data_IF_287806566475
#
_entry.id   IF_287806566475
#
_cell.length_a   1.000
_cell.length_b   1.000
_cell.length_c   1.000
_cell.angle_alpha   90.00
_cell.angle_beta   90.00
_cell.angle_gamma   90.00
#
_symmetry.space_group_name_H-M   'P 1'
#
loop_
_entity.id
_entity.type
_entity.pdbx_description
1 polymer ?
#
# COMPACT_ATOMS: atom_id res chain seq x y z
N UNK A 1 -5.93 52.17 17.63
CA UNK A 1 -6.93 50.93 17.80
C UNK A 1 -7.07 50.67 16.93
N UNK A 2 -6.81 49.43 15.57
CA UNK A 2 -7.39 48.62 14.98
C UNK A 2 -6.87 47.53 15.19
N UNK A 3 -8.44 46.72 16.03
CA UNK A 3 -7.90 45.06 16.40
C UNK A 3 -7.91 44.06 15.21
N UNK A 4 -6.70 42.95 15.56
CA UNK A 4 -6.70 41.98 15.00
C UNK A 4 -7.58 41.45 14.25
N UNK A 5 -7.21 41.34 12.72
CA UNK A 5 -8.25 40.13 12.48
C UNK A 5 -6.71 38.77 12.30
N UNK A 6 -7.01 37.91 13.37
CA UNK A 6 -5.85 36.54 12.49
C UNK A 6 -6.12 35.78 12.10
N UNK A 7 -6.69 35.60 10.72
CA UNK A 7 -6.30 34.92 9.80
C UNK A 7 -5.44 33.69 10.19
N UNK A 8 -6.25 32.69 10.76
CA UNK A 8 -5.61 31.67 11.28
C UNK A 8 -5.73 30.69 9.80
N UNK A 9 -4.44 30.30 8.90
CA UNK A 9 -4.12 30.08 8.18
C UNK A 9 -3.55 28.62 8.70
N UNK A 10 -4.70 27.81 8.77
CA UNK A 10 -4.43 26.41 8.84
C UNK A 10 -3.81 25.74 7.81
N UNK A 11 -2.68 26.06 7.84
CA UNK A 11 -1.15 25.61 6.98
C UNK A 11 -1.21 23.85 7.09
N UNK A 12 -1.96 23.38 6.16
CA UNK A 12 -2.40 22.09 6.12
C UNK A 12 -0.86 21.54 5.44
N UNK A 13 -0.41 20.23 6.21
CA UNK A 13 1.44 19.65 5.84
C UNK A 13 0.96 19.49 4.42
N UNK A 14 2.15 19.81 3.68
CA UNK A 14 1.99 19.18 2.17
C UNK A 14 3.52 18.66 1.76
N UNK A 15 3.48 17.55 1.24
CA UNK A 15 4.97 17.43 0.65
C UNK A 15 4.91 17.61 -0.98
N UNK A 16 5.88 17.94 -1.48
CA UNK A 16 6.29 17.61 -3.04
C UNK A 16 7.68 17.17 -3.22
N UNK A 17 7.74 16.59 -4.47
CA UNK A 17 9.13 16.04 -4.71
C UNK A 17 9.56 17.20 -5.63
N UNK A 18 10.92 17.75 -5.39
CA UNK A 18 11.80 18.59 -5.51
C UNK A 18 12.78 18.39 -6.76
N UNK A 19 13.27 16.82 -6.49
CA UNK A 19 14.10 16.77 -7.80
C UNK A 19 13.90 14.96 -7.65
N UNK A 20 13.60 14.83 -8.98
CA UNK A 20 13.98 13.04 -9.61
C UNK A 20 14.96 13.25 -10.71
N UNK A 21 15.55 11.89 -10.46
CA UNK A 21 16.88 12.18 -11.76
C UNK A 21 17.22 9.89 -11.79
N UNK A 22 17.16 9.73 -12.89
CA UNK A 22 17.79 8.48 -12.96
C UNK A 22 19.22 8.84 -13.62
N UNK A 23 19.86 8.04 -12.68
CA UNK A 23 21.70 8.29 -13.09
C UNK A 23 22.00 7.05 -13.91
N UNK A 24 21.71 6.05 -13.36
CA UNK A 24 21.51 4.59 -13.83
C UNK A 24 20.43 3.81 -14.51
N UNK A 25 20.28 2.78 -14.96
CA UNK A 25 19.40 2.17 -14.89
C UNK A 25 19.31 1.27 -13.64
N UNK A 26 20.30 0.93 -12.68
CA UNK A 26 19.94 0.82 -11.71
C UNK A 26 20.26 1.45 -10.30
N UNK A 27 20.26 3.03 -10.62
CA UNK A 27 20.33 3.76 -9.55
C UNK A 27 19.42 4.86 -9.78
N UNK A 28 18.00 4.93 -9.34
CA UNK A 28 17.26 6.40 -9.21
C UNK A 28 17.39 7.26 -8.02
N UNK A 29 17.74 8.69 -8.16
CA UNK A 29 17.36 9.16 -7.14
C UNK A 29 15.43 9.97 -6.88
N UNK A 30 15.73 10.04 -5.96
CA UNK A 30 14.20 11.20 -5.71
C UNK A 30 14.48 11.61 -4.25
N UNK A 31 14.28 13.34 -4.33
CA UNK A 31 14.42 14.27 -3.41
C UNK A 31 12.89 14.51 -3.11
N UNK A 32 12.22 14.32 -1.69
CA UNK A 32 11.10 15.11 -1.46
C UNK A 32 11.30 16.40 0.18
N UNK A 33 10.11 16.87 -0.04
CA UNK A 33 9.82 17.87 1.15
C UNK A 33 9.03 17.78 1.69
N UNK A 34 8.81 17.85 3.04
CA UNK A 34 7.45 17.71 3.77
C UNK A 34 7.73 19.00 4.62
N UNK A 35 6.31 19.97 4.70
CA UNK A 35 6.46 21.26 4.96
C UNK A 35 5.15 21.38 5.44
N UNK A 36 4.90 22.87 6.20
CA UNK A 36 5.09 23.05 7.49
C UNK A 36 5.25 21.89 8.87
N UNK A 37 6.53 21.49 9.75
CA UNK A 37 6.48 21.00 10.78
C UNK A 37 6.64 21.94 11.87
N UNK A 38 6.43 20.67 13.08
CA UNK A 38 6.82 21.90 14.55
C UNK A 38 7.68 21.31 14.63
N UNK A 39 8.65 22.29 15.51
CA UNK A 39 10.18 21.56 16.19
C UNK A 39 9.74 19.90 16.50
N UNK A 40 11.30 19.56 16.15
CA UNK A 40 11.14 17.95 16.83
C UNK A 40 10.28 17.09 15.57
N UNK A 41 9.07 17.48 15.00
CA UNK A 41 8.56 16.79 14.24
C UNK A 41 9.09 15.97 12.96
N UNK A 42 10.24 16.92 12.52
CA UNK A 42 10.93 16.19 11.33
C UNK A 42 12.40 15.21 12.13
N UNK A 43 12.82 15.14 12.76
CA UNK A 43 13.68 13.95 13.18
C UNK A 43 12.66 12.87 13.77
N UNK A 44 11.66 12.97 13.48
CA UNK A 44 10.49 11.58 14.53
C UNK A 44 10.40 11.03 13.42
N UNK A 45 9.79 11.71 12.04
CA UNK A 45 9.18 11.14 11.10
C UNK A 45 10.46 10.66 9.87
N UNK A 46 11.38 11.76 9.93
CA UNK A 46 12.87 11.65 9.25
C UNK A 46 13.60 10.31 9.23
N UNK A 47 13.53 10.12 10.89
CA UNK A 47 14.10 8.35 11.55
C UNK A 47 13.51 7.28 11.10
N UNK A 48 11.87 7.41 11.10
CA UNK A 48 11.11 6.78 11.13
C UNK A 48 10.59 6.12 9.99
N UNK A 49 11.21 7.30 8.67
CA UNK A 49 10.98 7.01 7.10
C UNK A 49 11.86 6.54 6.70
N UNK A 50 13.23 6.70 7.45
CA UNK A 50 14.45 6.17 6.84
C UNK A 50 14.81 4.59 7.55
N UNK A 51 14.08 4.09 8.51
CA UNK A 51 14.10 2.95 8.83
C UNK A 51 13.28 2.10 8.21
N UNK A 52 12.02 2.55 7.73
CA UNK A 52 10.87 1.85 6.92
C UNK A 52 11.51 1.67 5.88
N UNK A 53 12.04 2.78 4.79
CA UNK A 53 12.39 2.63 3.50
C UNK A 53 13.20 1.43 3.70
N UNK A 54 14.80 1.58 4.15
CA UNK A 54 15.67 0.39 4.75
C UNK A 54 15.44 -0.88 4.80
N UNK A 55 14.58 -0.98 5.57
CA UNK A 55 14.07 -2.53 6.37
C UNK A 55 13.04 -2.68 6.22
N UNK A 56 11.63 -2.37 5.51
CA UNK A 56 10.53 -2.88 5.57
C UNK A 56 9.68 -2.95 4.19
N UNK A 57 10.58 -2.23 2.89
CA UNK A 57 10.40 -2.61 1.64
C UNK A 57 10.14 -3.68 1.15
N UNK A 58 9.34 -4.47 0.55
CA UNK A 58 9.34 -5.63 0.21
C UNK A 58 10.31 -5.58 -1.52
N UNK A 59 11.40 -6.45 -2.02
CA UNK A 59 11.94 -6.51 -2.85
C UNK A 59 11.42 -7.90 -3.46
N UNK A 60 11.61 -7.61 -5.26
CA UNK A 60 11.49 -9.28 -5.45
C UNK A 60 13.35 -9.68 -6.03
N UNK A 61 13.39 -10.79 -5.77
CA UNK A 61 14.77 -11.40 -5.95
C UNK A 61 14.79 -12.71 -6.43
N UNK A 62 15.88 -13.36 -7.17
CA UNK A 62 16.04 -14.56 -7.26
C UNK A 62 16.72 -15.60 -5.76
N UNK A 63 15.78 -16.78 -5.53
CA UNK A 63 16.83 -17.38 -4.56
C UNK A 63 16.96 -18.39 -4.96
N UNK A 64 16.41 -18.95 -5.32
CA UNK A 64 17.27 -21.22 -5.83
C UNK A 64 17.76 -20.66 -7.37
N UNK A 65 18.59 -21.40 -7.74
CA UNK A 65 18.75 -21.64 -9.21
C UNK A 65 19.14 -23.45 -8.88
N UNK A 66 18.30 -23.97 -10.25
CA UNK A 66 18.59 -25.24 -10.28
C UNK A 66 18.98 -25.88 -11.96
N UNK A 67 20.36 -27.07 -11.69
CA UNK A 67 20.87 -27.26 -12.75
C UNK A 67 21.12 -28.80 -12.97
N UNK A 68 20.48 -29.19 -13.71
CA UNK A 68 21.11 -31.02 -14.04
C UNK A 68 22.70 -31.59 -13.78
N UNK A 69 23.30 -30.55 -14.50
CA UNK A 69 24.44 -30.99 -14.91
C UNK A 69 25.42 -30.96 -14.10
N UNK A 70 25.42 -30.33 -12.93
CA UNK A 70 26.49 -29.43 -11.95
C UNK A 70 26.57 -30.48 -10.78
N UNK A 71 27.64 -30.25 -10.05
CA UNK A 71 27.82 -31.53 -9.18
C UNK A 71 27.54 -30.42 -7.49
N UNK A 72 28.30 -29.35 -7.63
CA UNK A 72 28.65 -28.28 -6.97
C UNK A 72 28.56 -27.16 -7.46
N UNK A 73 28.46 -25.91 -6.52
CA UNK A 73 28.59 -24.73 -6.31
C UNK A 73 29.84 -24.28 -7.31
N UNK A 74 31.07 -25.18 -6.62
CA UNK A 74 32.26 -24.37 -6.90
C UNK A 74 32.86 -25.16 -8.54
N UNK A 75 32.05 -25.96 -9.22
CA UNK A 75 32.56 -26.26 -10.35
C UNK A 75 32.48 -25.33 -11.42
N UNK A 76 33.20 -25.89 -12.59
CA UNK A 76 33.15 -25.43 -13.99
C UNK A 76 32.45 -26.16 -14.64
N UNK A 77 31.46 -25.61 -15.77
CA UNK A 77 31.06 -26.50 -16.73
C UNK A 77 32.01 -26.27 -17.68
N UNK A 78 32.16 -27.36 -18.89
CA UNK A 78 33.50 -27.28 -19.90
C UNK A 78 32.34 -26.90 -20.87
N UNK A 79 32.99 -25.76 -21.60
CA UNK A 79 31.93 -24.87 -22.73
C UNK A 79 31.75 -23.30 -22.48
N UNK A 80 31.21 -23.26 -20.80
CA UNK A 80 30.97 -21.90 -20.16
C UNK A 80 32.47 -20.99 -19.70
N UNK A 81 32.37 -19.99 -19.85
CA UNK A 81 33.94 -19.04 -19.58
C UNK A 81 33.90 -19.14 -17.90
N UNK A 82 32.51 -18.87 -17.27
CA UNK A 82 32.39 -18.32 -15.99
C UNK A 82 31.71 -20.31 -15.06
N UNK A 83 32.52 -19.85 -13.76
CA UNK A 83 32.40 -20.96 -12.73
C UNK A 83 30.89 -20.86 -12.75
N UNK A 84 30.60 -21.64 -11.95
CA UNK A 84 28.99 -21.58 -11.23
C UNK A 84 28.87 -20.79 -9.95
N UNK A 85 29.62 -20.80 -9.32
CA UNK A 85 29.95 -19.38 -8.30
C UNK A 85 29.23 -18.26 -9.10
N UNK A 86 29.94 -18.14 -10.27
CA UNK A 86 30.45 -16.49 -10.66
C UNK A 86 28.75 -16.31 -11.21
N UNK A 87 28.37 -17.83 -11.74
CA UNK A 87 27.08 -17.18 -12.59
C UNK A 87 25.98 -17.42 -11.58
N UNK A 88 26.06 -17.86 -10.28
CA UNK A 88 24.95 -17.37 -9.18
C UNK A 88 25.26 -15.45 -8.71
N UNK A 89 26.41 -15.56 -8.46
CA UNK A 89 26.95 -14.03 -8.32
C UNK A 89 25.87 -13.09 -9.44
N UNK A 90 26.35 -13.39 -10.16
CA UNK A 90 25.41 -12.58 -11.92
C UNK A 90 24.38 -12.27 -11.80
N UNK A 91 23.59 -13.84 -11.52
CA UNK A 91 21.84 -13.86 -10.76
C UNK A 91 21.73 -13.09 -9.91
N UNK A 92 22.31 -13.34 -8.77
CA UNK A 92 21.82 -12.35 -7.57
C UNK A 92 21.70 -10.92 -7.71
N UNK A 93 22.70 -10.12 -8.94
CA UNK A 93 22.69 -8.69 -9.09
C UNK A 93 21.78 -8.59 -10.04
N UNK A 94 20.85 -9.66 -10.55
CA UNK A 94 19.68 -9.18 -11.24
C UNK A 94 18.78 -8.43 -10.49
N UNK A 95 18.61 -7.25 -11.02
CA UNK A 95 17.41 -6.05 -10.48
C UNK A 95 15.94 -7.14 -11.10
N UNK A 96 14.87 -7.22 -10.33
CA UNK A 96 13.46 -7.99 -10.90
C UNK A 96 12.32 -6.46 -10.23
N UNK A 97 11.66 -6.31 -10.96
CA UNK A 97 10.17 -5.51 -10.51
C UNK A 97 9.15 -6.59 -10.62
N UNK A 98 8.13 -6.80 -9.80
CA UNK A 98 7.09 -7.75 -9.64
C UNK A 98 5.80 -7.54 -8.89
N UNK A 99 5.07 -7.58 -8.73
CA UNK A 99 3.84 -7.07 -7.75
C UNK A 99 3.55 -8.87 -7.47
N UNK A 100 4.27 -9.67 -6.96
CA UNK A 100 4.01 -11.48 -6.87
C UNK A 100 3.42 -11.70 -4.94
N UNK A 101 2.82 -12.79 -5.78
CA UNK A 101 2.73 -13.55 -3.89
C UNK A 101 3.11 -14.92 -4.03
N UNK A 102 4.13 -15.40 -3.36
CA UNK A 102 4.28 -16.28 -3.61
C UNK A 102 5.77 -16.49 -4.27
N UNK A 103 6.56 -18.01 -3.99
CA UNK A 103 6.98 -18.36 -5.21
C UNK A 103 6.84 -18.61 -6.84
N UNK A 104 7.66 -18.44 -7.25
CA UNK A 104 7.42 -18.45 -9.09
C UNK A 104 8.47 -19.07 -9.92
N UNK A 105 8.08 -19.85 -10.74
CA UNK A 105 9.54 -20.71 -11.45
C UNK A 105 9.94 -19.66 -12.44
N UNK A 106 11.28 -19.33 -12.79
CA UNK A 106 11.73 -18.90 -14.09
C UNK A 106 12.89 -19.86 -14.52
N UNK A 107 12.63 -19.73 -16.08
CA UNK A 107 13.94 -20.54 -16.65
C UNK A 107 14.85 -19.74 -17.33
N UNK A 108 16.02 -20.39 -17.80
CA UNK A 108 17.31 -20.01 -18.77
C UNK A 108 17.33 -21.14 -19.43
N UNK A 109 16.98 -21.02 -21.12
CA UNK A 109 17.24 -21.82 -21.83
C UNK A 109 17.74 -21.79 -23.21
N UNK A 110 19.37 -21.73 -23.34
CA UNK A 110 20.03 -21.35 -24.46
C UNK A 110 20.97 -22.11 -24.90
N UNK A 111 21.25 -21.91 -26.20
CA UNK A 111 22.10 -22.81 -26.78
C UNK A 111 23.41 -21.85 -27.47
N UNK A 112 24.56 -22.75 -27.43
CA UNK A 112 25.49 -22.11 -27.17
C UNK A 112 26.11 -22.23 -29.17
N UNK A 113 27.10 -21.24 -29.44
CA UNK A 113 27.96 -20.96 -28.57
C UNK A 113 27.29 -19.10 -28.60
N UNK A 114 26.66 -18.69 -27.29
CA UNK A 114 26.49 -16.87 -27.39
C UNK A 114 26.90 -16.46 -25.98
N UNK A 115 26.85 -15.07 -25.86
CA UNK A 115 26.45 -14.73 -24.67
C UNK A 115 25.32 -14.22 -24.05
N UNK A 116 24.99 -15.04 -22.88
CA UNK A 116 23.79 -14.87 -22.30
C UNK A 116 23.79 -13.54 -21.08
N UNK A 117 22.78 -13.28 -21.12
CA UNK A 117 22.27 -12.08 -20.87
C UNK A 117 20.84 -12.20 -19.92
N UNK A 118 20.46 -11.14 -19.16
CA UNK A 118 19.25 -11.08 -18.45
C UNK A 118 17.79 -11.39 -19.14
N UNK A 119 18.04 -10.54 -20.37
CA UNK A 119 17.25 -10.79 -22.00
C UNK A 119 16.69 -12.65 -21.92
N UNK A 120 17.68 -13.25 -21.89
CA UNK A 120 17.56 -14.84 -22.30
C UNK A 120 16.53 -15.46 -21.07
N UNK A 121 16.30 -14.71 -19.63
CA UNK A 121 15.35 -15.24 -18.37
C UNK A 121 14.09 -15.32 -19.31
N UNK A 122 13.11 -16.65 -19.27
CA UNK A 122 12.10 -16.66 -19.35
C UNK A 122 11.41 -16.50 -17.97
N UNK A 123 10.61 -15.36 -18.57
CA UNK A 123 9.72 -14.53 -17.12
C UNK A 123 8.47 -15.35 -16.78
N UNK A 124 7.86 -15.33 -15.45
CA UNK A 124 6.84 -15.55 -15.96
C UNK A 124 5.71 -13.90 -15.71
N UNK A 125 4.62 -13.81 -16.27
CA UNK A 125 3.73 -12.54 -17.02
C UNK A 125 4.35 -11.72 -15.86
N UNK A 126 3.81 -11.78 -14.30
CA UNK A 126 3.89 -10.56 -13.58
C UNK A 126 5.60 -10.11 -12.78
N UNK A 127 6.43 -10.51 -13.78
CA UNK A 127 7.48 -10.38 -13.63
C UNK A 127 8.42 -9.37 -14.82
N UNK A 128 9.36 -8.36 -14.50
CA UNK A 128 9.81 -7.39 -15.33
C UNK A 128 11.58 -7.61 -14.68
N UNK A 129 12.19 -7.75 -16.04
CA UNK A 129 13.60 -7.10 -15.46
C UNK A 129 14.41 -5.52 -15.96
N UNK A 130 14.89 -5.44 -15.00
CA UNK A 130 14.69 -4.05 -14.99
C UNK A 130 16.01 -3.05 -15.72
N UNK A 131 16.74 -4.31 -15.87
CA UNK A 131 18.27 -4.72 -16.59
C UNK A 131 18.46 -6.02 -17.31
N UNK A 132 18.28 -5.65 -18.50
CA UNK A 132 18.20 -6.59 -19.68
C UNK A 132 19.53 -6.76 -20.07
N UNK A 133 20.44 -6.19 -19.88
CA UNK A 133 21.69 -6.19 -20.31
C UNK A 133 23.11 -6.52 -19.79
N UNK A 134 22.29 -7.22 -17.95
CA UNK A 134 22.84 -8.01 -17.55
C UNK A 134 23.69 -8.95 -17.79
N UNK A 135 25.00 -9.02 -17.54
CA UNK A 135 25.54 -10.24 -17.98
C UNK A 135 25.32 -11.45 -17.10
N UNK A 136 25.44 -12.95 -17.46
CA UNK A 136 24.68 -13.79 -16.93
C UNK A 136 26.02 -14.88 -17.30
N UNK A 137 26.06 -15.16 -18.63
CA UNK A 137 27.50 -16.29 -18.62
C UNK A 137 27.62 -16.38 -20.28
N UNK A 138 28.97 -16.69 -20.43
CA UNK A 138 29.65 -16.72 -22.45
C UNK A 138 29.29 -18.02 -22.47
N UNK A 139 28.82 -18.56 -23.33
CA UNK A 139 28.91 -20.02 -24.17
C UNK A 139 30.16 -20.00 -24.95
N UNK A 140 31.25 -20.14 -25.13
CA UNK A 140 32.05 -21.03 -26.00
C UNK A 140 31.93 -22.00 -26.92
N UNK A 141 31.15 -23.13 -26.75
CA UNK A 141 31.03 -24.03 -27.00
C UNK A 141 29.46 -24.31 -27.52
N UNK A 142 28.95 -25.32 -28.81
CA UNK A 142 28.02 -25.53 -29.31
C UNK A 142 27.14 -26.38 -27.79
N UNK A 143 26.39 -25.35 -26.72
CA UNK A 143 26.54 -26.47 -25.26
C UNK A 143 24.67 -26.23 -24.71
N UNK A 144 24.08 -26.91 -24.56
CA UNK A 144 22.73 -26.29 -24.10
C UNK A 144 22.41 -25.74 -22.72
N UNK A 145 22.64 -24.60 -22.55
CA UNK A 145 22.32 -24.36 -20.89
C UNK A 145 20.88 -24.00 -20.46
N UNK A 146 20.52 -25.36 -19.38
CA UNK A 146 19.41 -25.27 -18.86
C UNK A 146 19.56 -24.53 -16.88
N UNK A 147 18.71 -23.49 -16.92
CA UNK A 147 18.97 -23.12 -15.18
C UNK A 147 17.27 -23.16 -15.40
N UNK A 148 17.15 -23.82 -14.29
CA UNK A 148 15.42 -23.30 -13.52
C UNK A 148 15.70 -22.25 -12.26
N UNK A 149 14.98 -21.06 -12.34
CA UNK A 149 15.44 -20.27 -11.44
C UNK A 149 13.91 -20.44 -10.24
N UNK A 150 14.08 -19.36 -9.06
CA UNK A 150 12.97 -19.40 -8.48
C UNK A 150 12.98 -18.30 -7.48
N UNK A 151 12.01 -17.57 -8.31
CA UNK A 151 11.77 -16.17 -7.51
C UNK A 151 10.74 -15.81 -6.64
N UNK A 152 11.27 -15.01 -5.47
CA UNK A 152 10.09 -14.64 -4.64
C UNK A 152 10.97 -13.22 -3.83
N UNK A 153 9.23 -12.76 -3.69
CA UNK A 153 8.95 -11.42 -3.06
C UNK A 153 9.04 -11.44 -1.41
N UNK A 154 9.77 -10.91 -0.84
CA UNK A 154 9.93 -10.41 0.45
C UNK A 154 10.77 -9.77 1.08
N UNK A 155 10.43 -9.52 2.58
CA UNK A 155 11.27 -8.09 3.07
C UNK A 155 12.71 -8.19 3.75
N UNK A 156 13.42 -7.62 3.85
CA UNK A 156 15.21 -7.54 4.39
C UNK A 156 15.98 -8.39 3.38
N UNK A 157 16.68 -8.78 4.85
CA UNK A 157 18.23 -10.11 4.36
C UNK A 157 17.81 -11.43 4.71
N UNK A 158 17.25 -12.43 3.94
CA UNK A 158 17.41 -13.83 4.09
C UNK A 158 18.91 -14.80 3.66
N UNK A 159 19.78 -15.22 4.75
CA UNK A 159 20.86 -15.61 4.06
C UNK A 159 19.57 -17.39 4.01
N UNK A 160 20.23 -17.86 3.24
CA UNK A 160 18.98 -18.92 2.98
C UNK A 160 20.23 -20.42 3.63
N UNK A 161 20.17 -21.21 4.78
CA UNK A 161 20.80 -22.07 4.95
C UNK A 161 21.34 -22.94 3.46
N UNK A 162 22.58 -23.54 3.87
CA UNK A 162 23.48 -24.41 2.49
C UNK A 162 22.58 -25.81 3.23
N UNK A 163 21.02 -25.68 2.98
CA UNK A 163 20.55 -27.09 3.47
C UNK A 163 21.52 -27.99 1.86
N UNK A 164 22.03 -28.60 1.91
CA UNK A 164 22.76 -29.54 0.80
C UNK A 164 21.10 -30.18 0.41
N UNK A 165 20.56 -29.77 -0.71
CA UNK A 165 19.41 -30.24 -1.65
C UNK A 165 20.13 -31.03 -2.23
N UNK A 166 20.16 -32.58 -1.86
CA UNK A 166 20.30 -33.72 -3.09
C UNK A 166 20.00 -33.42 -4.04
N UNK A 167 19.30 -32.80 -4.75
CA UNK A 167 18.23 -32.40 -5.84
C UNK A 167 19.29 -31.06 -7.12
N UNK A 168 20.48 -30.93 -6.81
CA UNK A 168 20.80 -30.41 -7.87
C UNK A 168 20.60 -28.97 -7.67
N UNK A 169 20.06 -27.92 -6.76
CA UNK A 169 19.45 -26.52 -6.22
C UNK A 169 20.21 -25.99 -5.49
N UNK A 170 20.76 -25.04 -5.47
CA UNK A 170 21.90 -23.95 -4.94
C UNK A 170 20.98 -23.10 -4.70
N UNK A 171 21.48 -22.38 -3.63
CA UNK A 171 20.38 -21.41 -2.82
C UNK A 171 21.13 -20.22 -2.83
N UNK A 172 20.72 -19.02 -3.18
CA UNK A 172 21.06 -17.85 -3.25
C UNK A 172 20.62 -16.89 -2.39
N UNK A 173 21.49 -16.22 -1.84
CA UNK A 173 21.73 -15.19 -0.81
C UNK A 173 20.50 -14.34 -1.33
N UNK A 174 19.35 -14.49 -1.16
CA UNK A 174 18.14 -13.19 -0.95
C UNK A 174 18.21 -12.06 -0.34
N UNK A 175 18.45 -11.28 -1.48
CA UNK A 175 18.48 -9.67 -0.63
C UNK A 175 17.19 -9.06 -1.50
N UNK A 176 15.86 -8.90 -0.37
CA UNK A 176 14.69 -8.30 -0.90
C UNK A 176 15.14 -6.25 -0.47
N UNK A 177 16.19 -5.99 -0.81
CA UNK A 177 16.27 -5.03 -0.23
C UNK A 177 16.29 -3.51 -1.71
N UNK A 178 15.29 -3.23 -2.47
CA UNK A 178 15.22 -2.51 -3.61
C UNK A 178 15.96 -1.13 -3.25
N UNK A 179 15.52 -0.31 -1.64
CA UNK A 179 16.19 1.06 -1.48
C UNK A 179 17.59 0.89 -1.06
N UNK A 180 18.63 1.28 -1.75
CA UNK A 180 20.28 1.06 -1.37
C UNK A 180 20.89 2.14 -0.60
N UNK A 181 20.01 3.22 -0.77
CA UNK A 181 20.31 4.26 0.49
C UNK A 181 18.96 5.20 0.73
N UNK A 182 18.85 5.79 1.91
CA UNK A 182 18.04 6.70 2.41
C UNK A 182 18.57 7.87 3.48
N UNK A 183 18.46 9.33 3.24
CA UNK A 183 19.27 10.22 4.03
C UNK A 183 17.97 11.49 4.06
N UNK A 184 18.28 12.13 5.14
CA UNK A 184 17.35 13.02 6.13
C UNK A 184 17.68 14.39 5.99
N UNK A 185 17.45 15.39 5.87
CA UNK A 185 18.18 16.78 6.38
C UNK A 185 16.92 17.20 6.65
N UNK A 186 17.26 18.50 8.14
CA UNK A 186 16.15 19.32 8.69
C UNK A 186 16.61 20.69 8.41
N UNK A 187 15.52 21.39 8.04
CA UNK A 187 15.91 23.05 7.78
C UNK A 187 14.99 23.91 8.92
N UNK A 188 15.37 24.34 10.03
CA UNK A 188 14.24 25.20 10.69
C UNK A 188 14.47 26.99 10.04
N UNK A 189 13.10 27.19 9.97
CA UNK A 189 13.08 28.54 9.71
C UNK A 189 11.87 28.99 10.06
N UNK A 190 12.24 30.74 10.34
CA UNK A 190 10.70 31.13 11.34
C UNK A 190 11.94 32.16 12.48
N UNK A 191 10.97 33.39 12.79
CA UNK A 191 11.54 34.39 13.35
C UNK A 191 11.01 34.52 14.73
N UNK A 192 11.68 34.74 15.48
CA UNK A 192 10.87 34.68 17.28
C UNK A 192 10.54 32.77 17.77
N UNK A 193 9.78 33.30 18.39
CA UNK A 193 9.11 32.01 19.30
C UNK A 193 8.96 30.60 18.12
N UNK A 194 7.87 30.88 16.52
CA UNK A 194 7.51 30.06 15.86
C UNK A 194 8.68 29.71 14.99
N UNK A 195 9.31 28.93 15.41
CA UNK A 195 10.01 28.35 14.82
C UNK A 195 10.06 26.84 14.15
N UNK A 196 9.73 27.00 12.94
CA UNK A 196 8.66 25.59 11.81
C UNK A 196 10.17 25.22 11.48
N UNK A 197 9.89 23.50 10.84
CA UNK A 197 10.84 22.83 10.09
C UNK A 197 10.85 22.27 9.05
N UNK A 198 11.49 22.29 8.16
CA UNK A 198 11.34 21.78 6.67
C UNK A 198 12.37 20.37 6.87
N UNK A 199 11.43 18.99 6.52
CA UNK A 199 12.19 17.63 6.20
C UNK A 199 12.48 17.45 5.44
N UNK A 200 13.75 17.34 4.48
CA UNK A 200 13.74 16.84 3.14
C UNK A 200 14.24 15.63 3.47
N UNK A 201 13.63 14.60 2.36
CA UNK A 201 14.16 13.18 2.69
C UNK A 201 14.98 12.96 1.23
N UNK A 202 15.86 12.20 1.12
CA UNK A 202 16.87 11.67 -0.26
C UNK A 202 16.84 10.15 0.15
N UNK A 203 16.32 9.92 -0.91
CA UNK A 203 15.95 8.22 -1.25
C UNK A 203 16.79 7.96 -2.88
N UNK A 204 17.40 7.02 -2.27
CA UNK A 204 18.20 5.71 -3.68
C UNK A 204 17.80 4.54 -3.55
N UNK A 205 17.04 4.36 -5.24
CA UNK A 205 16.72 2.67 -5.29
C UNK A 205 17.38 1.95 -6.35
N UNK A 206 16.99 0.77 -6.42
CA UNK A 206 17.82 0.03 -7.45
C UNK A 206 17.36 0.00 -8.94
N UNK A 207 16.11 0.73 -8.93
CA UNK A 207 15.11 0.81 -9.93
C UNK A 207 13.71 -0.62 -10.18
N UNK A 208 14.31 -1.26 -9.29
CA UNK A 208 13.28 -1.85 -9.13
C UNK A 208 11.79 -1.53 -8.73
N UNK A 209 11.56 -0.53 -7.95
CA UNK A 209 10.69 0.66 -7.11
C UNK A 209 11.10 1.98 -7.46
N UNK A 210 10.17 2.79 -7.96
CA UNK A 210 10.35 4.28 -7.98
C UNK A 210 10.49 4.91 -6.35
N UNK A 211 11.79 6.06 -6.55
CA UNK A 211 11.64 6.48 -4.93
C UNK A 211 10.26 7.11 -4.34
N UNK A 212 9.27 7.52 -5.45
CA UNK A 212 8.00 8.01 -4.80
C UNK A 212 7.24 6.66 -4.40
N UNK A 213 7.48 5.68 -5.27
CA UNK A 213 6.67 4.26 -4.74
C UNK A 213 7.09 3.66 -3.40
N UNK A 214 8.77 4.27 -2.86
CA UNK A 214 9.28 3.69 -1.74
C UNK A 214 8.77 4.77 -0.94
N UNK A 215 8.39 5.42 -1.34
CA UNK A 215 8.09 6.52 0.05
C UNK A 215 6.67 6.17 0.58
N UNK A 216 5.58 5.93 -0.66
CA UNK A 216 4.27 5.46 -0.32
C UNK A 216 4.23 4.04 0.65
N UNK A 217 5.06 3.25 0.05
CA UNK A 217 5.32 1.88 0.64
C UNK A 217 5.35 1.74 1.90
N UNK A 218 6.83 2.91 2.34
CA UNK A 218 7.70 3.33 3.80
C UNK A 218 6.15 3.82 4.39
N UNK A 219 5.71 5.02 3.72
CA UNK A 219 4.69 5.69 4.88
C UNK A 219 3.53 4.62 5.27
N UNK A 220 3.00 3.57 4.29
CA UNK A 220 2.08 3.07 4.44
C UNK A 220 2.33 1.97 5.61
N UNK A 221 3.56 1.12 5.41
CA UNK A 221 3.92 0.21 7.09
C UNK A 221 4.13 1.29 7.87
N UNK A 222 4.80 2.24 7.95
CA UNK A 222 4.57 3.15 9.34
C UNK A 222 3.27 3.64 9.64
N UNK A 223 2.20 4.11 8.84
CA UNK A 223 1.01 4.20 9.31
C UNK A 223 0.18 2.38 9.77
N UNK A 224 0.39 1.34 9.17
CA UNK A 224 0.25 0.25 9.83
C UNK A 224 0.32 -0.18 11.23
N UNK A 225 1.72 0.13 11.50
CA UNK A 225 2.47 -0.14 12.60
C UNK A 225 2.02 0.74 14.02
N UNK A 226 0.72 2.13 13.55
CA UNK A 226 0.74 2.96 14.41
C UNK A 226 -0.97 2.39 14.31
N UNK A 227 -1.48 1.97 13.66
CA UNK A 227 -2.77 1.60 13.77
C UNK A 227 -3.30 0.66 14.73
N UNK A 228 -2.10 -0.08 15.40
CA UNK A 228 -2.48 -1.11 16.66
C UNK A 228 -3.30 0.15 17.91
N UNK A 229 -2.26 1.17 17.78
CA UNK A 229 -2.10 2.01 19.07
C UNK A 229 -3.02 3.07 19.03
N UNK A 230 -4.52 3.31 17.90
CA UNK A 230 -5.27 3.79 18.13
C UNK A 230 -6.63 2.86 18.85
N UNK A 231 -6.49 1.86 18.31
CA UNK A 231 -7.44 1.00 19.37
C UNK A 231 -7.37 0.66 20.85
N UNK A 232 -8.32 1.15 21.56
CA UNK A 232 -7.96 0.82 22.72
C UNK A 232 -8.34 -0.77 23.23
N UNK A 233 -7.31 -1.12 23.96
CA UNK A 233 -7.43 -2.66 24.62
C UNK A 233 -9.18 -2.65 25.28
N UNK A 234 -9.98 -3.80 24.18
CA UNK A 234 -11.07 -4.10 24.33
C UNK A 234 -11.16 -5.36 24.10
N UNK A 235 -10.63 -6.64 25.01
CA UNK A 235 -10.49 -7.89 25.15
C UNK A 235 -9.52 -9.22 24.84
N UNK A 236 -9.06 -9.68 25.32
CA UNK A 236 -8.12 -10.84 24.71
C UNK A 236 -7.74 -11.19 23.80
N UNK A 237 -6.43 -11.41 23.65
CA UNK A 237 -5.18 -11.64 22.67
C UNK A 237 -5.34 -12.88 22.62
N UNK A 238 -6.24 -13.22 21.29
CA UNK A 238 -6.39 -14.80 20.90
C UNK A 238 -5.44 -14.41 19.58
N UNK A 239 -4.15 -15.26 19.65
CA UNK A 239 -2.76 -15.31 18.81
C UNK A 239 -3.31 -16.36 17.70
N UNK A 240 -4.05 -15.97 17.04
CA UNK A 240 -4.73 -16.72 15.58
C UNK A 240 -3.59 -16.92 14.57
N UNK A 241 -2.69 -17.32 14.49
CA UNK A 241 -1.82 -16.80 12.75
C UNK A 241 -3.22 -17.26 11.66
N UNK A 242 -3.18 -15.92 10.94
CA UNK A 242 -4.26 -16.23 10.00
C UNK A 242 -3.73 -15.21 8.88
N UNK A 243 -2.96 -16.15 7.51
CA UNK A 243 -2.67 -15.42 6.44
C UNK A 243 -4.42 -15.11 5.74
N UNK A 244 -4.86 -13.97 6.20
CA UNK A 244 -5.28 -13.04 4.93
C UNK A 244 -5.65 -11.31 5.26
N UNK A 245 -4.61 -10.76 4.73
CA UNK A 245 -4.37 -9.50 4.48
C UNK A 245 -5.59 -8.98 3.37
N UNK A 246 -6.27 -8.20 3.63
CA UNK A 246 -6.97 -7.22 2.93
C UNK A 246 -8.68 -7.03 3.47
N UNK A 247 -8.91 -5.96 4.62
CA UNK A 247 -9.66 -4.92 4.27
C UNK A 247 -9.34 -3.75 5.26
N UNK A 248 -8.76 -2.46 4.92
CA UNK A 248 -8.21 -1.79 4.74
C UNK A 248 -9.96 -0.96 5.29
N UNK A 249 -10.45 -0.44 6.55
CA UNK A 249 -10.82 1.17 6.49
C UNK A 249 -10.30 2.07 6.04
N UNK A 250 -10.97 2.39 4.68
CA UNK A 250 -10.23 3.73 4.53
C UNK A 250 -9.83 4.71 5.36
N UNK A 251 -8.86 4.98 5.58
CA UNK A 251 -8.81 6.24 6.87
C UNK A 251 -9.06 7.81 5.59
N UNK A 252 -10.15 8.34 5.71
CA UNK A 252 -9.76 10.05 5.33
C UNK A 252 -9.68 10.31 6.33
N UNK A 253 -8.19 11.00 5.83
CA UNK A 253 -7.40 12.19 5.70
C UNK A 253 -8.57 13.12 5.89
N UNK A 254 -9.57 13.58 6.31
CA UNK A 254 -9.96 15.10 6.27
C UNK A 254 -10.23 15.51 7.44
N UNK A 255 -9.92 16.53 7.84
CA UNK A 255 -10.10 17.22 8.98
C UNK A 255 -11.24 17.33 9.64
N UNK A 256 -10.58 17.02 11.29
CA UNK A 256 -11.64 18.17 12.17
C UNK A 256 -13.40 17.88 11.69
N UNK A 257 -14.40 17.05 12.00
CA UNK A 257 -15.62 17.18 12.85
C UNK A 257 -15.75 15.83 13.19
N UNK A 258 -15.37 14.81 13.86
CA UNK A 258 -15.44 13.67 14.65
C UNK A 258 -15.13 13.22 15.90
N UNK A 259 -15.70 14.14 17.17
CA UNK A 259 -15.93 13.51 18.42
C UNK A 259 -17.54 13.11 18.05
N UNK A 260 -17.62 11.77 17.99
CA UNK A 260 -18.97 10.55 18.82
C UNK A 260 -18.77 9.72 17.39
N UNK A 261 -18.27 8.64 18.36
CA UNK A 261 -18.14 7.02 17.64
C UNK A 261 -17.34 6.26 18.75
N UNK A 262 -18.25 6.35 20.06
CA UNK A 262 -17.98 5.20 20.59
C UNK A 262 -19.63 4.85 21.28
N UNK A 263 -20.18 4.34 20.56
CA UNK A 263 -21.20 3.10 20.97
C UNK A 263 -22.33 2.38 20.11
N UNK A 264 -22.08 0.95 19.98
CA UNK A 264 -22.93 0.21 19.14
C UNK A 264 -24.45 0.80 19.62
N UNK A 265 -24.92 1.73 18.64
CA UNK A 265 -26.77 1.11 19.07
C UNK A 265 -27.02 2.96 18.20
N UNK A 266 -27.75 2.97 16.78
CA UNK A 266 -28.56 3.90 16.06
C UNK A 266 -27.45 4.29 15.11
N UNK A 267 -27.66 3.82 13.23
CA UNK A 267 -26.99 4.56 12.53
C UNK A 267 -27.33 6.09 12.94
N UNK A 268 -26.51 7.05 12.66
CA UNK A 268 -26.67 8.93 12.64
C UNK A 268 -27.20 9.23 11.64
N UNK A 269 -28.78 8.87 11.66
CA UNK A 269 -30.02 8.88 10.98
C UNK A 269 -30.17 10.57 10.53
N UNK A 270 -29.71 11.43 11.24
CA UNK A 270 -29.57 12.65 11.25
C UNK A 270 -29.10 13.27 9.86
N UNK A 271 -28.29 12.76 9.41
CA UNK A 271 -27.35 13.15 7.90
C UNK A 271 -27.77 12.56 6.67
N UNK A 272 -28.77 11.68 6.37
CA UNK A 272 -29.17 11.06 5.21
C UNK A 272 -30.45 12.04 4.77
N UNK A 273 -30.18 12.86 3.59
CA UNK A 273 -31.32 13.65 3.15
C UNK A 273 -31.98 12.49 2.03
N UNK A 274 -33.04 12.92 1.65
CA UNK A 274 -34.04 12.02 1.51
C UNK A 274 -33.59 11.99 0.08
N UNK A 275 -33.34 12.52 -0.39
CA UNK A 275 -32.40 12.69 -1.97
C UNK A 275 -31.91 11.31 -2.42
N UNK A 276 -31.45 10.77 -1.13
CA UNK A 276 -30.30 9.21 -1.18
C UNK A 276 -31.23 8.43 -1.16
N UNK A 277 -32.25 8.43 -0.70
CA UNK A 277 -33.02 7.41 -0.68
C UNK A 277 -34.04 6.91 -2.08
N UNK A 278 -33.61 5.80 -2.70
CA UNK A 278 -34.61 5.32 -3.97
C UNK A 278 -36.15 5.28 -3.86
N UNK A 279 -36.23 6.78 -3.56
CA UNK A 279 -38.05 6.57 -3.52
C UNK A 279 -38.26 7.17 -4.70
N UNK A 280 -39.65 7.00 -5.22
CA UNK A 280 -40.56 7.04 -6.47
C UNK A 280 -40.51 8.91 -6.40
N UNK A 281 -40.49 9.57 -7.22
CA UNK A 281 -40.02 11.01 -7.19
C UNK A 281 -41.45 11.73 -7.21
N UNK A 282 -42.52 10.94 -7.20
CA UNK A 282 -43.95 11.58 -6.65
C UNK A 282 -44.02 11.10 -4.84
N UNK A 283 -43.54 10.08 -4.18
CA UNK A 283 -42.64 10.23 -2.86
C UNK A 283 -41.97 11.06 -2.23
N UNK A 284 -41.43 11.21 -2.89
CA UNK A 284 -40.21 12.28 -2.99
C UNK A 284 -40.84 14.07 -2.85
N UNK A 285 -41.57 14.05 -3.84
CA UNK A 285 -42.12 15.37 -3.58
C UNK A 285 -43.11 15.50 -2.67
N UNK A 286 -43.97 14.57 -2.13
CA UNK A 286 -44.88 14.81 -1.13
C UNK A 286 -44.43 15.24 -0.20
N UNK A 287 -43.18 14.11 0.78
CA UNK A 287 -41.82 14.75 2.08
C UNK A 287 -41.52 15.78 1.49
N UNK A 288 -41.08 16.37 0.57
CA UNK A 288 -40.83 17.64 0.37
C UNK A 288 -41.75 19.18 0.92
N UNK A 289 -42.97 18.43 0.24
CA UNK A 289 -44.21 19.74 0.40
C UNK A 289 -44.69 19.44 1.89
N UNK A 290 -44.22 18.11 2.86
CA UNK A 290 -44.44 18.15 4.23
C UNK A 290 -43.46 18.69 4.72
N UNK A 291 -42.18 19.34 4.70
CA UNK A 291 -41.37 19.82 5.14
C UNK A 291 -40.27 18.69 5.62
N UNK A 292 -40.69 17.60 5.15
CA UNK A 292 -39.73 16.29 5.57
C UNK A 292 -38.43 16.11 4.57
N UNK A 293 -37.10 16.71 5.37
CA UNK A 293 -35.98 16.93 3.88
C UNK A 293 -34.91 15.62 4.86
N UNK A 294 -35.06 15.15 5.96
CA UNK A 294 -34.01 14.13 6.27
C UNK A 294 -34.26 12.94 6.76
N UNK A 295 -33.92 11.98 7.10
CA UNK A 295 -34.73 10.65 7.61
C UNK A 295 -34.81 10.30 9.14
N UNK A 296 -34.12 11.59 9.91
CA UNK A 296 -34.86 11.29 11.30
C UNK A 296 -35.96 12.33 11.18
N UNK A 297 -35.85 13.27 10.16
CA UNK A 297 -37.77 14.05 10.46
C UNK A 297 -38.65 12.85 9.96
N UNK A 298 -38.44 11.94 8.89
CA UNK A 298 -39.52 11.43 8.75
C UNK A 298 -39.30 9.67 9.78
N UNK A 299 -38.77 9.24 10.42
CA UNK A 299 -38.76 8.44 12.01
C UNK A 299 -39.62 8.88 12.78
N UNK A 300 -39.58 10.42 13.15
CA UNK A 300 -40.37 11.04 14.15
C UNK A 300 -41.98 11.51 13.86
N UNK A 301 -42.14 10.82 12.21
CA UNK A 301 -43.94 10.63 12.21
C UNK A 301 -44.38 9.10 12.07
N UNK A 302 -45.23 8.96 12.96
CA UNK A 302 -45.67 7.67 12.69
C UNK A 302 -46.83 7.10 11.11
N UNK A 303 -46.97 5.89 11.29
CA UNK A 303 -47.82 5.56 9.88
C UNK A 303 -48.99 5.92 9.97
N UNK A 304 -49.17 6.43 10.72
CA UNK A 304 -50.62 7.16 10.91
C UNK A 304 -50.67 8.40 10.70
N UNK A 305 -50.02 9.30 10.79
CA UNK A 305 -49.47 10.98 10.94
C UNK A 305 -49.55 10.73 8.85
N UNK A 306 -48.44 10.09 8.52
CA UNK A 306 -48.21 9.96 6.99
C UNK A 306 -49.86 9.80 6.48
N UNK A 307 -50.40 8.99 7.08
CA UNK A 307 -51.47 8.78 6.22
C UNK A 307 -52.74 9.65 6.17
N UNK A 308 -52.30 10.77 7.07
CA UNK A 308 -53.48 11.62 7.66
C UNK A 308 -53.13 13.26 6.60
N UNK A 309 -51.80 13.16 5.99
CA UNK A 309 -51.25 14.12 5.46
C UNK A 309 -51.96 14.32 3.78
N UNK A 310 -52.54 15.60 3.23
CA UNK A 310 -53.49 15.68 2.33
C UNK A 310 -52.64 15.20 0.80
N UNK A 311 -51.73 14.48 0.67
CA UNK A 311 -51.06 14.13 -0.98
C UNK A 311 -50.55 12.76 -0.47
N UNK A 312 -50.75 12.15 0.41
CA UNK A 312 -49.83 10.51 0.26
C UNK A 312 -51.43 9.32 -0.14
N UNK A 313 -51.07 8.44 -0.47
CA UNK A 313 -51.74 7.19 -1.04
C UNK A 313 -51.46 6.11 0.22
N UNK A 314 -52.19 5.08 0.26
CA UNK A 314 -51.48 4.20 1.22
C UNK A 314 -50.91 3.34 0.39
N UNK A 315 -50.99 3.15 -1.05
CA UNK A 315 -49.49 2.25 -1.62
C UNK A 315 -48.19 3.47 -1.37
N UNK A 316 -48.07 4.63 -1.31
CA UNK A 316 -47.45 5.41 -1.55
C UNK A 316 -46.51 5.12 0.14
N UNK A 317 -47.13 5.13 1.45
CA UNK A 317 -46.47 4.95 2.56
C UNK A 317 -45.89 3.35 2.93
N UNK A 318 -46.54 2.03 1.93
CA UNK A 318 -46.00 0.99 2.00
C UNK A 318 -44.99 0.98 0.88
N UNK A 319 -44.70 1.67 0.29
CA UNK A 319 -43.57 2.02 -0.87
C UNK A 319 -42.27 2.47 0.17
N UNK A 320 -42.36 3.47 1.08
CA UNK A 320 -41.96 4.01 1.73
C UNK A 320 -41.17 2.82 3.18
N UNK A 321 -42.21 1.99 3.54
CA UNK A 321 -41.63 0.87 4.44
C UNK A 321 -41.46 -0.05 3.89
N UNK A 322 -41.50 -0.58 2.54
CA UNK A 322 -40.71 -1.42 2.08
C UNK A 322 -39.16 -0.96 1.70
N UNK A 323 -39.18 0.40 1.28
CA UNK A 323 -37.40 1.23 0.98
C UNK A 323 -36.74 1.02 2.04
N UNK A 324 -37.16 1.27 3.28
CA UNK A 324 -36.66 1.54 4.75
C UNK A 324 -36.40 0.52 5.26
N UNK A 325 -37.49 -0.54 5.68
CA UNK A 325 -36.87 -1.63 5.58
C UNK A 325 -35.44 -2.28 4.59
N UNK A 326 -35.58 -2.72 3.48
CA UNK A 326 -34.75 -3.07 2.36
C UNK A 326 -33.30 -1.86 2.65
N UNK A 327 -33.01 -1.41 2.75
CA UNK A 327 -32.41 -0.49 2.71
C UNK A 327 -30.94 -0.27 4.00
N UNK A 328 -32.10 0.08 4.66
CA UNK A 328 -31.93 0.54 6.44
C UNK A 328 -31.99 -0.78 7.94
N UNK A 329 -32.71 -1.86 7.38
CA UNK A 329 -33.56 -2.58 8.53
C UNK A 329 -33.45 -1.62 9.46
N UNK A 330 -34.86 -0.67 9.62
CA UNK A 330 -35.79 0.34 10.34
C UNK A 330 -36.61 0.08 9.88
N UNK A 331 -37.86 0.08 10.91
CA UNK A 331 -38.92 0.18 11.05
C UNK A 331 -39.20 1.01 11.57
N UNK A 332 -41.04 1.82 11.35
CA UNK A 332 -41.34 2.91 11.28
C UNK A 332 -41.98 2.77 12.93
N UNK A 333 -41.79 3.22 13.63
CA UNK A 333 -42.16 3.36 15.29
C UNK A 333 -43.94 3.56 15.00
N UNK A 334 -44.84 2.48 15.13
CA UNK A 334 -45.98 2.50 15.65
C UNK A 334 -46.78 4.03 16.23
N UNK A 335 -46.61 4.26 17.01
CA UNK A 335 -47.23 5.18 18.41
C UNK A 335 -45.35 6.73 18.13
N UNK A 336 -45.80 7.89 18.17
CA UNK A 336 -44.41 8.79 18.37
C UNK A 336 -44.01 8.28 19.85
N UNK A 337 -42.56 8.56 19.75
CA UNK A 337 -41.58 8.66 20.82
C UNK A 337 -42.05 10.25 21.13
N UNK A 338 -42.56 10.42 22.37
CA UNK A 338 -42.99 11.00 23.36
C UNK A 338 -41.48 11.05 24.06
N UNK A 339 -40.65 12.32 23.76
CA UNK A 339 -39.25 12.45 24.33
C UNK A 339 -39.77 13.08 25.80
#
# INVERSE_FOLDING_TARGET
MVREGIAGSTRTLQWKCVESRIDSKRLYYGRFILSPLMKGQADTIGIAMRRALLGEIEGTCITRAKSEKVPHEYSTIVGIEESVHEILMNLKEIVLRSNLYGVRDASICVRGPRYVTAQDIILPPSVEIVDITQHIANLTEPIDLRIELQIKRDRGYRMNPTNNSQDGSYPIDAVYMPVRNANHSIHSYGNGNEKQEILFLEIWTNGSLTPKEALYEASRNLIDLFIPFLHAEEGDIHFEENKNRFTLPFFTFQNGLTNLKKNKKGIPLKCIFIDQSELSPRTYNCLKRSNIHTLLDLLSNSQEDLMKMEYFRTEDVKQILDTLQKHFAINLPKNKFSF
#
